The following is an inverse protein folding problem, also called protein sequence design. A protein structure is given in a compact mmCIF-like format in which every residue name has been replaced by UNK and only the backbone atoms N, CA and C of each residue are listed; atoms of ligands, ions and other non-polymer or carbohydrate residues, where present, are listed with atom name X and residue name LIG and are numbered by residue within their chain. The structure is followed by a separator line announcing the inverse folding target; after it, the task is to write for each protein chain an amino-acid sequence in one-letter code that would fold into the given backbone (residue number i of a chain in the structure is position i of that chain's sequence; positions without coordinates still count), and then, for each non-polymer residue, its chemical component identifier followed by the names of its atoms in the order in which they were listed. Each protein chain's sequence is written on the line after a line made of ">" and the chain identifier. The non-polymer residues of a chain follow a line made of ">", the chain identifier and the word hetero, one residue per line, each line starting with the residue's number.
data_IF_886518869335
#
_entry.id   IF_886518869335
#
_cell.length_a   1.000
_cell.length_b   1.000
_cell.length_c   1.000
_cell.angle_alpha   90.00
_cell.angle_beta   90.00
_cell.angle_gamma   90.00
#
_symmetry.space_group_name_H-M   'P 1'
#
loop_
_entity.id
_entity.type
_entity.pdbx_description
1 polymer ?
#
# COMPACT_ATOMS: atom_id res chain seq x y z
N UNK A 1 -6.79 -17.47 31.29
CA UNK A 1 -7.13 -18.92 30.16
C UNK A 1 -8.45 -17.95 29.84
N UNK A 2 -8.31 -17.44 28.08
CA UNK A 2 -9.25 -17.39 27.45
C UNK A 2 -9.85 -18.60 27.10
N UNK A 3 -11.19 -18.97 27.25
CA UNK A 3 -11.82 -20.13 27.10
C UNK A 3 -12.05 -20.26 25.62
N UNK A 4 -12.06 -21.18 25.31
CA UNK A 4 -12.19 -21.51 23.55
C UNK A 4 -13.74 -20.74 23.42
N UNK A 5 -14.40 -20.60 24.61
CA UNK A 5 -15.70 -19.81 24.61
C UNK A 5 -15.78 -18.37 24.56
N UNK A 6 -14.91 -17.59 24.45
CA UNK A 6 -15.19 -16.34 24.85
C UNK A 6 -14.15 -15.70 22.73
N UNK A 7 -13.72 -17.04 22.22
CA UNK A 7 -13.27 -16.64 20.81
C UNK A 7 -14.64 -17.06 19.98
N UNK A 8 -15.23 -18.10 20.38
CA UNK A 8 -16.43 -18.49 19.25
C UNK A 8 -17.15 -17.30 19.72
N UNK A 9 -17.18 -16.95 21.19
CA UNK A 9 -18.63 -15.68 20.95
C UNK A 9 -18.52 -14.86 20.22
N UNK A 10 -16.91 -14.03 20.09
CA UNK A 10 -16.38 -12.99 19.50
C UNK A 10 -16.35 -13.14 17.99
N UNK A 11 -15.99 -14.34 17.49
CA UNK A 11 -16.26 -14.96 16.34
C UNK A 11 -17.77 -14.84 16.15
N UNK A 12 -18.62 -14.91 16.21
CA UNK A 12 -20.48 -15.31 16.57
C UNK A 12 -20.54 -13.89 16.44
N UNK A 13 -20.45 -12.64 17.06
CA UNK A 13 -20.72 -11.79 17.70
C UNK A 13 -20.43 -10.76 15.70
N UNK A 14 -18.97 -10.96 15.40
CA UNK A 14 -18.70 -10.23 14.44
C UNK A 14 -19.82 -10.91 13.27
N UNK A 15 -19.87 -12.15 12.96
CA UNK A 15 -20.58 -12.63 12.10
C UNK A 15 -21.53 -11.91 11.78
N UNK A 16 -22.76 -11.91 13.62
CA UNK A 16 -24.31 -11.56 13.70
C UNK A 16 -24.40 -9.95 13.62
N UNK A 17 -23.19 -9.44 14.23
CA UNK A 17 -23.86 -7.81 14.70
C UNK A 17 -23.08 -6.96 13.32
N UNK A 18 -21.81 -7.59 12.85
CA UNK A 18 -21.52 -6.42 11.90
C UNK A 18 -22.15 -6.58 10.84
N UNK A 19 -22.81 -5.43 9.97
CA UNK A 19 -23.57 -5.33 8.62
C UNK A 19 -22.23 -5.43 7.76
N UNK A 20 -22.81 -6.37 6.18
CA UNK A 20 -22.30 -6.77 5.03
C UNK A 20 -21.66 -5.05 4.75
N UNK A 21 -20.43 -4.96 4.05
CA UNK A 21 -19.68 -4.18 3.04
C UNK A 21 -20.68 -3.78 2.01
N UNK A 22 -21.45 -2.57 2.18
CA UNK A 22 -22.06 -1.93 1.34
C UNK A 22 -21.05 -1.32 0.34
N UNK A 23 -21.67 -1.38 -1.07
CA UNK A 23 -21.04 -1.41 -2.39
C UNK A 23 -22.08 -1.40 -3.58
N UNK A 24 -21.86 -0.43 -4.78
CA UNK A 24 -22.65 -1.03 -5.68
C UNK A 24 -21.34 -1.68 -6.88
N UNK A 25 -22.25 -2.93 -7.42
CA UNK A 25 -21.21 -3.78 -8.36
C UNK A 25 -21.26 -3.17 -9.79
N UNK A 26 -22.34 -2.39 -9.99
CA UNK A 26 -22.05 -1.73 -11.55
C UNK A 26 -21.83 -0.40 -11.48
N UNK A 27 -21.54 0.15 -10.21
CA UNK A 27 -20.83 1.67 -10.35
C UNK A 27 -19.44 1.66 -11.10
N UNK A 28 -18.72 2.83 -11.14
CA UNK A 28 -17.13 2.88 -11.69
C UNK A 28 -16.91 2.65 -10.42
N UNK A 29 -15.17 2.00 -11.10
CA UNK A 29 -14.52 1.36 -10.04
C UNK A 29 -14.04 2.10 -9.13
N UNK A 30 -14.33 1.68 -7.61
CA UNK A 30 -13.87 2.46 -6.75
C UNK A 30 -12.86 2.05 -5.63
N UNK A 31 -11.84 2.03 -5.63
CA UNK A 31 -10.56 0.91 -4.55
C UNK A 31 -10.05 1.83 -4.01
N UNK A 32 -9.73 1.66 -2.62
CA UNK A 32 -8.99 2.32 -1.82
C UNK A 32 -7.27 0.95 -1.82
N UNK A 33 -6.67 1.81 -1.82
CA UNK A 33 -4.88 1.52 -2.03
C UNK A 33 -5.29 1.22 -0.26
N UNK A 34 -4.67 -0.40 0.37
CA UNK A 34 -4.84 0.11 1.76
C UNK A 34 -3.43 -0.32 2.22
N UNK A 35 -2.50 -0.93 1.22
CA UNK A 35 -1.15 -1.01 1.79
C UNK A 35 -0.37 -1.58 0.30
N UNK A 36 1.02 -1.55 0.37
CA UNK A 36 1.55 -2.27 -0.82
C UNK A 36 2.99 -2.58 -0.17
N UNK A 37 4.17 -3.39 -0.70
CA UNK A 37 4.67 -3.46 -0.53
C UNK A 37 5.75 -4.34 -1.42
N UNK A 38 7.29 -4.55 -1.68
CA UNK A 38 7.79 -4.86 -2.42
C UNK A 38 7.95 -6.36 -2.29
N UNK A 39 7.87 -7.11 -3.31
CA UNK A 39 7.93 -8.96 -3.63
C UNK A 39 9.57 -8.94 -4.74
N UNK A 40 9.74 -9.87 -4.08
CA UNK A 40 11.26 -9.93 -5.10
C UNK A 40 10.94 -10.81 -6.52
N UNK A 41 9.87 -11.60 -6.94
CA UNK A 41 9.28 -12.20 -7.37
C UNK A 41 8.05 -11.46 -8.73
N UNK A 42 6.72 -10.74 -7.86
CA UNK A 42 5.88 -10.40 -7.92
C UNK A 42 6.02 -8.54 -8.74
N UNK A 43 7.36 -8.03 -7.71
CA UNK A 43 7.34 -6.82 -7.79
C UNK A 43 6.35 -6.39 -6.92
N UNK A 44 6.14 -4.75 -7.19
CA UNK A 44 5.28 -4.09 -6.30
C UNK A 44 3.86 -4.86 -6.41
N UNK A 45 3.30 -5.18 -4.97
CA UNK A 45 1.88 -5.46 -5.16
C UNK A 45 1.24 -4.91 -4.05
N UNK A 46 0.21 -4.48 -4.30
CA UNK A 46 -0.95 -3.70 -3.55
C UNK A 46 -1.45 -4.33 -2.72
N UNK A 47 -2.37 -4.02 -2.05
CA UNK A 47 -3.61 -4.78 -0.83
C UNK A 47 -4.55 -3.21 -1.25
N UNK A 48 -5.57 -3.43 -1.87
CA UNK A 48 -6.77 -2.67 -2.03
C UNK A 48 -8.45 -3.47 -1.30
N UNK A 49 -8.99 -2.36 -1.42
CA UNK A 49 -10.44 -2.65 -0.89
C UNK A 49 -11.36 -2.53 -1.85
N UNK A 50 -11.96 -3.12 -2.28
CA UNK A 50 -13.38 -2.57 -3.69
C UNK A 50 -14.32 -1.83 -2.73
N UNK A 51 -14.52 -0.56 -2.80
CA UNK A 51 -15.63 0.02 -2.59
C UNK A 51 -17.18 -0.20 -3.60
N UNK A 52 -16.60 0.10 -4.87
CA UNK A 52 -17.54 0.18 -5.59
C UNK A 52 -16.92 -0.32 -7.15
N UNK A 53 -17.98 -1.20 -7.92
CA UNK A 53 -17.49 -1.39 -9.57
C UNK A 53 -16.60 -3.09 -9.14
N UNK A 54 -16.22 -3.26 -9.79
CA UNK A 54 -15.03 -4.48 -10.18
C UNK A 54 -13.90 -4.17 -10.87
N UNK A 55 -12.95 -4.90 -10.09
CA UNK A 55 -11.78 -4.68 -10.51
C UNK A 55 -11.18 -6.09 -11.33
N UNK A 56 -10.69 -6.39 -12.35
CA UNK A 56 -10.63 -7.40 -13.11
C UNK A 56 -9.26 -7.49 -13.77
N UNK A 57 -8.39 -8.87 -14.07
CA UNK A 57 -7.42 -9.07 -14.85
C UNK A 57 -7.22 -8.24 -16.04
N UNK A 58 -6.10 -7.96 -16.24
CA UNK A 58 -5.50 -7.24 -17.40
C UNK A 58 -6.69 -5.77 -17.18
N UNK A 59 -7.00 -5.41 -16.47
CA UNK A 59 -7.96 -4.07 -16.55
C UNK A 59 -6.83 -3.28 -16.31
N UNK A 60 -7.46 -1.86 -17.36
CA UNK A 60 -6.28 -0.31 -17.19
C UNK A 60 -7.09 0.62 -16.13
N UNK A 61 -6.68 0.52 -14.93
CA UNK A 61 -6.10 1.13 -13.68
C UNK A 61 -5.56 2.71 -13.44
N UNK A 62 -6.40 3.37 -13.30
CA UNK A 62 -5.44 4.78 -12.75
C UNK A 62 -5.41 5.02 -11.40
N UNK A 63 -4.29 5.31 -10.60
CA UNK A 63 -4.01 6.37 -9.26
C UNK A 63 -4.30 7.53 -9.38
N UNK A 64 -5.75 8.00 -9.26
CA UNK A 64 -6.15 9.30 -8.73
C UNK A 64 -5.29 10.63 -8.13
N UNK A 65 -4.54 10.14 -7.14
CA UNK A 65 -3.20 11.59 -7.19
C UNK A 65 -2.40 11.58 -8.22
N UNK A 66 -1.62 10.47 -8.28
CA UNK A 66 -0.58 10.63 -9.68
C UNK A 66 -1.26 11.00 -11.14
N UNK A 67 -2.87 10.81 -11.56
CA UNK A 67 -2.97 9.89 -12.54
C UNK A 67 -2.03 8.99 -13.24
N UNK A 68 -0.86 8.53 -12.59
CA UNK A 68 -0.25 7.16 -13.43
C UNK A 68 -1.40 5.99 -14.05
N UNK A 69 -1.02 5.63 -14.50
CA UNK A 69 -2.02 4.56 -15.27
C UNK A 69 -1.10 2.87 -15.63
N UNK A 70 -1.72 2.19 -15.01
CA UNK A 70 -0.97 0.55 -14.98
C UNK A 70 -2.27 -0.19 -15.65
N UNK A 71 -1.90 -1.74 -16.28
CA UNK A 71 -2.39 -2.41 -16.73
C UNK A 71 -2.71 -3.54 -15.04
N UNK A 72 -3.89 -3.61 -15.01
CA UNK A 72 -3.75 -5.01 -13.87
C UNK A 72 -2.97 -6.47 -14.24
N UNK A 73 -1.96 -7.13 -13.61
CA UNK A 73 -1.28 -8.37 -14.13
C UNK A 73 -1.77 -9.58 -13.40
N UNK A 74 -2.04 -9.07 -12.29
CA UNK A 74 -2.45 -10.19 -11.63
C UNK A 74 -3.61 -9.96 -10.44
N UNK A 75 -4.59 -10.66 -9.89
CA UNK A 75 -5.54 -10.49 -9.22
C UNK A 75 -5.99 -11.37 -7.67
N UNK A 76 -5.54 -11.71 -6.26
CA UNK A 76 -6.20 -12.31 -5.76
C UNK A 76 -6.36 -12.29 -4.63
N UNK A 77 -6.77 -12.79 -3.71
CA UNK A 77 -7.03 -12.95 -2.27
C UNK A 77 -5.93 -13.58 -1.33
N UNK A 78 -6.00 -13.82 0.08
CA UNK A 78 -5.20 -14.22 1.26
C UNK A 78 -6.34 -15.41 1.70
N UNK A 79 -6.00 -16.38 1.59
CA UNK A 79 -6.82 -17.85 2.22
C UNK A 79 -5.93 -18.52 2.89
N UNK A 80 -5.37 -18.72 3.68
CA UNK A 80 -4.42 -17.43 4.28
C UNK A 80 -3.32 -17.50 3.01
N UNK A 81 -2.74 -17.94 2.42
CA UNK A 81 -1.97 -17.91 1.39
C UNK A 81 -2.44 -17.41 0.17
N UNK A 82 -1.89 -16.75 -0.81
CA UNK A 82 -2.12 -16.14 -1.94
C UNK A 82 -2.63 -17.23 -2.93
N UNK A 83 -4.22 -16.91 -3.44
CA UNK A 83 -5.13 -17.47 -4.04
C UNK A 83 -5.29 -16.25 -5.50
N UNK A 84 -4.74 -16.99 -6.67
CA UNK A 84 -5.23 -15.76 -7.54
C UNK A 84 -6.97 -15.89 -8.14
N UNK A 85 -7.33 -15.33 -8.52
CA UNK A 85 -9.07 -14.73 -8.74
C UNK A 85 -8.98 -13.95 -10.32
N UNK A 86 -9.84 -14.06 -10.77
CA UNK A 86 -10.11 -13.24 -11.68
C UNK A 86 -10.67 -11.95 -12.04
N UNK A 87 -10.97 -11.78 -11.15
CA UNK A 87 -12.07 -9.93 -10.80
C UNK A 87 -11.81 -10.13 -8.67
N UNK A 88 -12.22 -8.96 -8.42
CA UNK A 88 -12.50 -8.71 -6.72
C UNK A 88 -14.29 -7.81 -7.42
N UNK A 89 -15.11 -7.55 -6.91
CA UNK A 89 -16.26 -7.31 -6.19
C UNK A 89 -16.34 -6.16 -5.14
N UNK A 90 -17.21 -5.11 -5.41
CA UNK A 90 -17.71 -4.33 -4.29
C UNK A 90 -17.44 -4.74 -2.90
N UNK A 91 -17.10 -4.32 -2.13
CA UNK A 91 -16.69 -4.98 -0.26
C UNK A 91 -15.81 -6.10 0.00
N UNK A 92 -14.94 -6.38 -1.18
CA UNK A 92 -13.66 -7.38 -0.73
C UNK A 92 -12.48 -6.65 -0.80
N UNK A 93 -11.58 -7.70 -0.19
CA UNK A 93 -10.46 -6.77 -0.04
C UNK A 93 -9.59 -8.27 -0.55
N UNK A 94 -8.36 -7.76 -1.55
CA UNK A 94 -7.75 -8.61 -2.22
C UNK A 94 -6.25 -7.88 -2.51
N UNK A 95 -5.00 -8.56 -3.42
CA UNK A 95 -4.31 -7.96 -3.86
C UNK A 95 -3.93 -7.44 -5.34
N UNK A 96 -3.07 -6.42 -6.19
CA UNK A 96 -3.17 -6.99 -7.44
C UNK A 96 -1.42 -6.76 -7.74
N UNK A 97 -1.15 -6.84 -9.08
CA UNK A 97 0.15 -6.44 -9.14
C UNK A 97 -0.18 -5.87 -10.86
N UNK A 98 0.64 -4.88 -10.84
CA UNK A 98 0.47 -3.62 -12.48
C UNK A 98 1.73 -3.26 -12.90
N UNK A 99 2.84 -4.12 -12.66
CA UNK A 99 4.19 -3.67 -13.45
C UNK A 99 4.03 -2.18 -12.90
N UNK A 100 4.27 -1.56 -11.51
CA UNK A 100 4.47 -0.57 -11.19
C UNK A 100 6.13 -0.50 -11.28
N UNK A 101 6.31 0.97 -11.99
CA UNK A 101 7.64 1.34 -12.18
C UNK A 101 8.44 2.00 -11.40
N UNK A 102 7.33 2.54 -10.50
CA UNK A 102 7.63 4.10 -9.78
C UNK A 102 6.60 3.71 -8.36
N UNK A 103 8.01 3.57 -7.63
CA UNK A 103 7.13 3.37 -6.07
C UNK A 103 6.62 4.83 -5.75
N UNK A 104 6.72 6.05 -6.41
CA UNK A 104 6.05 7.48 -5.59
C UNK A 104 4.64 6.97 -6.20
N UNK A 105 4.12 5.86 -6.94
CA UNK A 105 2.88 6.14 -7.51
C UNK A 105 1.93 5.42 -6.68
N UNK A 106 2.63 4.63 -5.75
CA UNK A 106 2.02 3.93 -4.93
C UNK A 106 1.66 4.73 -3.68
N UNK A 107 0.63 5.57 -3.85
CA UNK A 107 0.62 5.89 -2.31
C UNK A 107 -0.68 5.19 -1.54
N UNK A 108 -0.22 4.78 -0.34
CA UNK A 108 -1.31 3.94 0.74
C UNK A 108 -2.17 5.24 0.93
N UNK A 109 -3.39 4.97 1.01
CA UNK A 109 -5.02 5.99 1.03
C UNK A 109 -5.13 5.93 -0.09
N UNK A 110 -4.56 6.31 -1.42
CA UNK A 110 -4.55 6.29 -2.82
C UNK A 110 -6.28 5.55 -3.34
N UNK A 111 -6.74 6.32 -4.08
CA UNK A 111 -7.90 5.86 -4.81
C UNK A 111 -7.72 5.15 -5.64
N UNK A 112 -8.13 3.84 -6.52
CA UNK A 112 -7.54 3.39 -7.73
C UNK A 112 -8.89 3.52 -8.52
N UNK A 113 -9.03 3.92 -10.02
CA UNK A 113 -10.04 4.02 -10.50
C UNK A 113 -10.15 2.84 -11.90
N UNK A 114 -10.76 2.93 -13.08
CA UNK A 114 -11.00 2.56 -13.90
C UNK A 114 -10.60 3.29 -14.97
N UNK A 115 -9.92 2.99 -16.26
CA UNK A 115 -8.83 4.62 -16.72
C UNK A 115 -10.06 5.08 -17.87
N UNK A 116 -11.21 4.20 -18.13
CA UNK A 116 -12.01 4.06 -18.97
C UNK A 116 -13.12 4.99 -18.79
N UNK A 117 -13.72 4.30 -17.61
CA UNK A 117 -14.89 5.08 -16.75
C UNK A 117 -14.42 5.26 -15.51
N UNK A 118 -13.91 6.49 -15.16
CA UNK A 118 -12.99 7.10 -13.87
C UNK A 118 -14.20 7.76 -13.24
N UNK A 119 -13.68 7.21 -11.79
CA UNK A 119 -14.87 7.86 -10.70
C UNK A 119 -14.39 9.42 -10.49
N UNK A 120 -15.74 10.06 -10.14
CA UNK A 120 -15.81 11.44 -9.89
C UNK A 120 -15.11 12.08 -9.12
N UNK A 121 -14.57 11.28 -7.84
CA UNK A 121 -14.47 11.71 -6.58
C UNK A 121 -13.66 10.32 -5.73
N UNK A 122 -12.56 11.02 -5.30
CA UNK A 122 -11.57 10.07 -4.37
C UNK A 122 -12.15 9.65 -3.32
N UNK A 123 -11.69 8.67 -2.40
CA UNK A 123 -11.78 8.17 -0.98
C UNK A 123 -10.91 8.82 -0.26
N UNK A 124 -11.71 9.26 0.87
CA UNK A 124 -10.95 10.11 2.07
C UNK A 124 -9.38 9.48 2.04
N UNK A 125 -8.80 8.80 1.95
CA UNK A 125 -7.82 8.01 2.08
C UNK A 125 -7.18 7.81 3.58
N UNK A 126 -6.02 7.90 4.03
CA UNK A 126 -5.35 7.97 4.98
C UNK A 126 -4.85 9.03 5.44
N UNK A 127 -4.95 9.57 6.76
CA UNK A 127 -3.87 10.93 7.34
C UNK A 127 -2.65 10.23 7.59
N UNK A 128 -1.76 11.45 6.85
CA UNK A 128 -0.27 10.85 6.57
C UNK A 128 0.10 10.60 8.05
N UNK A 129 1.09 9.49 8.27
CA UNK A 129 1.97 10.24 9.57
C UNK A 129 2.81 10.42 9.79
N UNK A 130 3.14 11.50 11.01
CA UNK A 130 3.48 12.10 10.91
C UNK A 130 5.11 11.95 11.89
N UNK A 131 6.19 12.14 11.44
CA UNK A 131 7.90 11.39 11.89
C UNK A 131 7.67 12.52 13.65
N UNK A 132 8.41 11.70 14.01
CA UNK A 132 8.85 12.60 16.10
C UNK A 132 9.84 12.24 16.17
N UNK A 133 10.92 11.51 15.43
CA UNK A 133 12.55 10.86 15.50
C UNK A 133 13.16 10.78 14.50
N UNK A 134 14.04 11.78 14.05
CA UNK A 134 14.73 11.94 12.90
C UNK A 134 16.35 11.55 13.11
N UNK A 135 16.75 10.86 12.10
CA UNK A 135 18.21 10.11 12.24
C UNK A 135 18.89 10.59 10.94
N UNK A 136 20.30 10.84 10.63
CA UNK A 136 20.75 10.96 9.02
C UNK A 136 21.40 9.55 8.71
N UNK A 137 20.99 9.12 8.21
CA UNK A 137 21.97 8.26 7.22
C UNK A 137 23.28 8.39 5.96
N UNK A 138 24.33 7.94 6.30
CA UNK A 138 25.10 8.27 5.04
C UNK A 138 25.84 6.64 4.62
N UNK A 139 26.22 6.79 3.62
CA UNK A 139 26.87 5.10 3.10
C UNK A 139 28.33 5.26 3.46
N UNK A 140 28.64 4.90 3.57
CA UNK A 140 30.13 4.32 4.13
C UNK A 140 30.80 4.55 3.15
N UNK A 141 30.77 4.27 1.79
CA UNK A 141 31.22 4.67 0.24
C UNK A 141 30.29 5.46 -0.19
N UNK A 142 31.05 6.83 -1.03
CA UNK A 142 30.12 7.58 -1.50
C UNK A 142 29.52 7.26 -3.34
N UNK A 143 30.04 6.11 -3.73
CA UNK A 143 30.09 5.42 -4.27
C UNK A 143 28.49 4.31 -4.57
N UNK A 144 27.93 4.15 -2.99
CA UNK A 144 27.03 3.44 -2.78
C UNK A 144 25.57 4.43 -2.57
N UNK A 145 25.75 6.03 -2.57
CA UNK A 145 24.75 6.94 -2.88
C UNK A 145 23.40 6.13 -3.16
N UNK A 146 23.34 5.77 -4.65
CA UNK A 146 22.24 5.46 -5.65
C UNK A 146 21.58 4.14 -5.12
N UNK A 147 22.41 3.08 -4.42
CA UNK A 147 22.29 1.91 -3.93
C UNK A 147 21.29 2.14 -2.62
N UNK A 148 21.61 3.28 -1.84
CA UNK A 148 21.07 3.48 -0.34
C UNK A 148 19.61 3.93 -0.79
N UNK A 149 19.90 4.93 -1.83
CA UNK A 149 18.82 5.66 -2.62
C UNK A 149 17.36 4.87 -3.00
N UNK A 150 17.96 4.18 -3.64
CA UNK A 150 16.74 2.62 -4.22
C UNK A 150 16.26 1.58 -2.97
N UNK A 151 17.15 1.69 -2.01
CA UNK A 151 16.86 0.92 -1.00
C UNK A 151 16.31 1.48 0.55
N UNK A 152 15.64 2.84 0.31
CA UNK A 152 15.06 3.78 1.35
C UNK A 152 13.66 3.80 0.14
N UNK A 153 13.90 3.83 -1.05
CA UNK A 153 12.29 3.91 -2.25
C UNK A 153 11.73 2.67 -1.40
N UNK A 154 12.10 1.36 -1.79
CA UNK A 154 11.91 0.03 -1.82
C UNK A 154 11.01 -0.21 0.01
N UNK A 155 12.06 0.16 0.86
CA UNK A 155 11.61 -0.03 2.47
C UNK A 155 10.65 1.04 2.58
N UNK A 156 10.33 2.42 2.34
CA UNK A 156 9.33 2.90 2.03
C UNK A 156 7.64 2.85 1.78
N UNK A 157 7.87 1.84 0.40
CA UNK A 157 7.02 0.90 -0.05
C UNK A 157 6.44 0.09 1.19
N UNK A 158 7.20 -0.79 1.90
CA UNK A 158 6.94 -1.58 3.32
C UNK A 158 6.40 -0.74 4.28
N UNK A 159 6.96 0.08 4.48
CA UNK A 159 6.23 1.32 5.70
C UNK A 159 6.57 2.57 5.31
N UNK A 160 4.86 2.99 5.45
CA UNK A 160 4.62 4.27 4.30
C UNK A 160 4.64 4.73 5.59
N UNK A 161 5.12 4.91 6.67
CA UNK A 161 5.38 5.93 8.12
C UNK A 161 6.91 6.17 8.14
N UNK A 162 7.65 5.77 7.05
CA UNK A 162 8.56 6.17 7.01
C UNK A 162 9.02 7.54 6.07
N UNK A 163 9.47 8.56 6.24
CA UNK A 163 9.87 9.84 5.63
C UNK A 163 10.91 10.23 5.07
N UNK A 164 11.59 10.39 4.52
CA UNK A 164 13.46 10.50 4.04
C UNK A 164 13.27 11.71 2.65
N UNK A 165 14.54 12.68 3.39
CA UNK A 165 15.05 13.69 2.24
C UNK A 165 16.09 13.65 2.28
N UNK A 166 16.64 13.80 1.10
CA UNK A 166 18.43 14.33 0.75
C UNK A 166 18.80 14.95 2.00
N UNK A 167 19.95 14.71 2.40
CA UNK A 167 20.85 15.41 3.42
C UNK A 167 22.45 16.00 2.70
N UNK A 168 23.08 16.95 2.87
CA UNK A 168 24.55 17.30 2.35
C UNK A 168 25.21 17.35 3.74
N UNK A 169 25.81 16.63 3.71
CA UNK A 169 27.07 16.91 5.39
C UNK A 169 28.59 17.16 4.60
N UNK A 170 28.99 18.16 5.28
CA UNK A 170 30.60 18.94 4.95
C UNK A 170 31.06 17.64 4.59
N UNK A 171 31.33 16.92 6.40
CA UNK A 171 32.00 15.62 6.03
C UNK A 171 32.06 14.28 6.21
N UNK A 172 30.60 13.80 5.79
CA UNK A 172 30.05 12.39 5.67
C UNK A 172 29.76 12.56 4.04
N UNK A 173 29.45 13.76 3.40
CA UNK A 173 29.33 13.63 1.79
C UNK A 173 27.48 13.94 1.96
N UNK A 174 26.74 13.33 0.54
CA UNK A 174 25.59 13.16 0.26
C UNK A 174 24.93 11.87 1.23
N UNK A 175 23.95 12.17 2.01
CA UNK A 175 23.32 10.97 2.58
C UNK A 175 21.72 11.39 2.61
N UNK A 176 20.89 10.91 3.78
CA UNK A 176 19.30 10.65 3.44
C UNK A 176 18.96 11.42 4.98
N UNK A 177 18.22 12.06 5.85
CA UNK A 177 17.42 12.48 6.54
C UNK A 177 16.03 11.79 6.95
N UNK A 178 16.29 10.74 7.42
CA UNK A 178 15.05 9.79 7.88
C UNK A 178 14.09 10.19 8.67
N UNK A 179 13.00 10.23 8.70
CA UNK A 179 11.64 10.45 10.07
C UNK A 179 11.44 9.75 10.05
N UNK A 180 10.90 9.30 12.05
CA UNK A 180 10.28 7.67 12.30
C UNK A 180 9.26 8.20 13.30
N UNK A 181 8.48 7.50 13.35
CA UNK A 181 7.03 7.56 14.51
C UNK A 181 7.88 7.29 15.95
N UNK A 182 9.16 6.70 15.94
CA UNK A 182 9.56 6.47 17.34
C UNK A 182 10.88 6.15 17.32
N UNK A 183 11.36 5.48 18.48
CA UNK A 183 13.01 5.37 18.64
C UNK A 183 13.00 3.66 18.39
N UNK A 184 11.67 2.78 18.81
CA UNK A 184 11.24 1.63 18.62
C UNK A 184 11.43 1.34 16.87
N UNK A 185 10.53 2.39 16.47
CA UNK A 185 10.68 2.34 15.17
C UNK A 185 11.84 2.41 13.96
N UNK A 186 12.68 3.78 14.77
CA UNK A 186 14.06 3.79 14.21
C UNK A 186 14.75 2.33 14.53
N UNK A 187 15.29 1.81 15.43
CA UNK A 187 16.00 0.52 15.81
C UNK A 187 15.18 -0.63 15.05
N UNK A 188 14.56 -0.92 14.90
CA UNK A 188 14.05 -2.15 13.73
C UNK A 188 14.24 -1.81 12.11
N UNK A 189 14.54 -0.39 12.02
CA UNK A 189 14.61 -0.26 10.50
C UNK A 189 16.00 -0.23 9.98
#
# INVERSE_FOLDING_TARGET
>A
VGSEMCIRDRLEAIVHQLPAPQGDVSAPLKALLIDSWYDSYLGVVILVRIKDGTLRKKQTIRMMSSNAVYTVDRIGVFTPKMQEVEELSAGEVGYITASIKSVGDCRVGDTITDNKRPCTEALSGFKPSIPVVFCSIFPVDSSQYEALKDALAKLKLNDASIDYQNENSAALGLGFRCGFLGLLHMEII
#
